data_IF_945213272106
#
_entry.id   IF_945213272106
#
_cell.length_a   1.000
_cell.length_b   1.000
_cell.length_c   1.000
_cell.angle_alpha   90.00
_cell.angle_beta   90.00
_cell.angle_gamma   90.00
#
_symmetry.space_group_name_H-M   'P 1'
#
loop_
_entity.id
_entity.type
_entity.pdbx_description
1 polymer ?
#
# COMPACT_ATOMS: atom_id res chain seq x y z
N UNK A 1 -28.27 25.63 18.80
CA UNK A 1 -26.95 24.64 19.75
C UNK A 1 -26.55 24.21 18.17
N UNK A 2 -25.44 24.49 17.72
CA UNK A 2 -25.07 24.19 16.74
C UNK A 2 -24.49 22.64 16.85
N UNK A 3 -25.12 22.35 16.09
CA UNK A 3 -25.73 20.50 16.38
C UNK A 3 -24.08 19.73 15.96
N UNK A 4 -23.83 18.95 16.78
CA UNK A 4 -22.27 18.28 16.51
C UNK A 4 -22.27 17.46 15.22
N UNK A 5 -20.92 17.18 14.66
CA UNK A 5 -21.28 16.87 13.37
C UNK A 5 -21.39 15.23 13.19
N UNK A 6 -21.48 14.83 13.93
CA UNK A 6 -21.29 12.95 13.91
C UNK A 6 -22.45 13.02 15.19
N UNK A 7 -23.36 11.19 14.84
CA UNK A 7 -23.89 10.83 15.70
C UNK A 7 -23.05 9.88 16.02
N UNK A 8 -24.28 9.35 17.44
CA UNK A 8 -23.68 7.78 18.09
C UNK A 8 -23.68 6.56 16.81
N UNK A 9 -22.71 5.74 16.91
CA UNK A 9 -22.56 4.81 16.04
C UNK A 9 -21.69 5.04 14.78
N UNK A 10 -21.70 6.36 14.43
CA UNK A 10 -20.97 7.13 13.16
C UNK A 10 -19.46 6.42 12.88
N UNK A 11 -18.90 6.33 11.91
CA UNK A 11 -17.21 5.98 12.59
C UNK A 11 -16.80 7.55 11.71
N UNK A 12 -15.81 7.53 12.60
CA UNK A 12 -14.75 8.93 12.23
C UNK A 12 -13.12 8.39 12.63
N UNK A 13 -12.36 9.31 12.04
CA UNK A 13 -10.63 8.82 12.01
C UNK A 13 -10.36 10.17 13.14
N UNK A 14 -10.16 9.57 14.49
CA UNK A 14 -9.43 10.08 15.42
C UNK A 14 -7.98 10.67 15.36
N UNK A 15 -7.70 11.50 15.19
CA UNK A 15 -6.06 11.71 15.59
C UNK A 15 -5.39 12.17 16.55
N UNK A 16 -4.42 10.70 16.99
CA UNK A 16 -4.06 10.63 18.11
C UNK A 16 -2.40 10.78 18.25
N UNK A 17 -2.47 12.21 17.53
CA UNK A 17 -0.70 12.95 17.45
C UNK A 17 0.48 11.93 16.64
N UNK A 18 1.20 11.56 17.09
CA UNK A 18 2.29 10.49 16.86
C UNK A 18 1.92 9.35 16.49
N UNK A 19 1.15 8.44 16.99
CA UNK A 19 -0.05 7.49 16.58
C UNK A 19 -1.11 7.64 15.33
N UNK A 20 -1.05 8.63 14.93
CA UNK A 20 -1.81 9.28 13.69
C UNK A 20 -2.98 9.31 13.62
N UNK A 21 -3.67 8.63 12.36
CA UNK A 21 -5.37 8.73 12.38
C UNK A 21 -5.48 7.29 12.53
N UNK A 22 -6.38 7.29 13.59
CA UNK A 22 -7.00 6.23 14.10
C UNK A 22 -8.63 6.29 13.68
N UNK A 23 -9.17 4.52 12.75
CA UNK A 23 -10.77 5.05 12.94
C UNK A 23 -11.02 4.29 14.23
N UNK A 24 -12.47 4.71 14.35
CA UNK A 24 -13.29 4.74 15.49
C UNK A 24 -14.56 4.77 15.66
N UNK A 25 -15.59 4.35 16.58
CA UNK A 25 -16.71 4.09 16.43
C UNK A 25 -17.16 5.26 17.74
N UNK A 26 -18.40 6.04 17.27
CA UNK A 26 -18.62 6.85 18.32
C UNK A 26 -19.82 6.06 19.21
N UNK A 27 -19.22 6.41 20.43
CA UNK A 27 -20.19 5.74 21.54
C UNK A 27 -21.12 6.35 22.56
N UNK A 28 -20.51 7.67 22.56
CA UNK A 28 -21.24 9.00 23.59
C UNK A 28 -21.00 10.00 22.72
N UNK A 29 -21.95 10.95 22.73
CA UNK A 29 -22.20 12.41 22.79
C UNK A 29 -22.07 13.01 23.87
N UNK A 30 -21.15 14.50 23.76
CA UNK A 30 -21.35 15.51 24.81
C UNK A 30 -20.68 14.76 26.15
N UNK A 31 -19.71 13.67 25.94
CA UNK A 31 -18.70 12.82 27.01
C UNK A 31 -18.76 13.48 28.09
N UNK A 32 -18.22 13.07 29.64
CA UNK A 32 -17.73 13.70 30.54
C UNK A 32 -17.15 12.51 31.50
N UNK A 33 -15.69 13.00 31.83
CA UNK A 33 -15.35 11.73 33.15
C UNK A 33 -15.83 12.54 34.22
N UNK A 34 -15.50 11.93 35.59
CA UNK A 34 -16.33 11.98 36.48
C UNK A 34 -15.88 13.37 37.38
N UNK A 35 -14.38 13.38 37.23
CA UNK A 35 -13.12 14.66 37.91
C UNK A 35 -13.28 15.55 37.25
N UNK A 36 -14.08 15.57 35.98
CA UNK A 36 -13.97 16.85 34.95
C UNK A 36 -14.34 17.82 36.41
N UNK A 37 -14.10 19.60 35.24
CA UNK A 37 -14.97 20.88 36.53
C UNK A 37 -15.93 20.53 36.05
N UNK A 38 -16.94 20.93 36.80
CA UNK A 38 -18.30 21.01 36.28
C UNK A 38 -18.96 22.31 34.80
N UNK A 39 -19.80 21.93 33.75
CA UNK A 39 -19.44 22.28 32.35
C UNK A 39 -18.53 21.57 31.22
N UNK A 40 -17.50 20.88 31.70
CA UNK A 40 -16.48 20.33 31.00
C UNK A 40 -16.88 19.04 30.27
N UNK A 41 -17.30 19.22 29.22
CA UNK A 41 -17.46 18.19 28.38
C UNK A 41 -16.86 17.92 26.77
N UNK A 42 -16.48 16.99 26.41
CA UNK A 42 -16.29 16.28 25.11
C UNK A 42 -16.99 16.59 24.07
N UNK A 43 -16.98 16.63 22.74
CA UNK A 43 -18.00 16.37 21.63
C UNK A 43 -18.44 14.53 21.60
N UNK A 44 -17.59 13.99 21.95
CA UNK A 44 -17.36 12.54 21.32
C UNK A 44 -16.63 11.57 22.20
N UNK A 45 -17.18 10.68 22.87
CA UNK A 45 -16.35 9.46 23.33
C UNK A 45 -16.09 8.27 21.99
N UNK A 46 -15.19 7.89 21.39
CA UNK A 46 -14.80 6.87 20.38
C UNK A 46 -14.42 6.11 20.96
N UNK A 47 -14.46 4.53 20.52
CA UNK A 47 -14.11 3.31 20.70
C UNK A 47 -13.51 3.06 19.61
N UNK A 48 -11.91 2.65 19.65
CA UNK A 48 -11.10 2.48 18.40
C UNK A 48 -11.47 0.99 17.56
N UNK A 49 -11.49 1.14 16.47
CA UNK A 49 -11.68 0.06 15.93
C UNK A 49 -10.51 -1.15 16.42
N UNK A 50 -9.78 -1.24 16.26
CA UNK A 50 -8.05 -2.12 16.08
C UNK A 50 -8.22 -2.64 17.22
N UNK A 51 -8.58 -1.78 18.60
CA UNK A 51 -8.18 -2.69 20.14
C UNK A 51 -9.26 -2.25 21.19
N UNK A 52 -10.28 -1.63 20.85
CA UNK A 52 -11.26 -1.49 21.25
C UNK A 52 -11.37 -0.09 22.48
N UNK A 53 -9.91 0.38 22.67
CA UNK A 53 -9.66 1.05 23.45
C UNK A 53 -10.58 2.67 23.13
N UNK A 54 -11.08 3.12 24.33
CA UNK A 54 -11.75 4.25 24.71
C UNK A 54 -10.93 5.63 24.42
N UNK A 55 -11.52 6.53 23.57
CA UNK A 55 -10.31 7.94 23.56
C UNK A 55 -11.92 9.06 23.63
N UNK A 56 -11.56 9.65 24.26
CA UNK A 56 -12.25 11.46 23.58
C UNK A 56 -11.92 12.42 23.02
N UNK A 57 -12.91 12.61 21.83
CA UNK A 57 -12.54 13.77 20.95
C UNK A 57 -12.04 15.55 21.78
N UNK A 58 -11.24 16.51 21.75
CA UNK A 58 -11.14 17.03 22.49
C UNK A 58 -11.96 17.86 21.95
N UNK A 59 -11.73 18.56 20.64
CA UNK A 59 -12.74 19.82 19.76
C UNK A 59 -13.80 18.96 18.83
N UNK A 60 -15.00 18.95 18.25
CA UNK A 60 -15.62 18.56 16.68
C UNK A 60 -14.57 19.54 15.60
N UNK A 61 -13.91 19.08 15.48
CA UNK A 61 -12.84 19.53 14.28
C UNK A 61 -12.65 19.10 13.48
N UNK A 62 -11.47 18.94 12.27
CA UNK A 62 -11.59 18.19 11.16
C UNK A 62 -9.97 17.73 11.42
N UNK A 63 -9.11 18.77 12.68
CA UNK A 63 -8.14 18.52 13.23
C UNK A 63 -7.86 17.14 14.28
N UNK A 64 -8.84 16.91 14.42
CA UNK A 64 -8.70 16.14 15.80
C UNK A 64 -10.04 14.89 15.55
N UNK A 65 -11.40 15.24 14.31
CA UNK A 65 -11.68 13.90 14.19
C UNK A 65 -12.62 14.55 12.81
N UNK A 66 -12.66 13.41 11.44
CA UNK A 66 -13.05 13.84 10.32
C UNK A 66 -13.85 12.28 10.28
N UNK A 67 -14.37 12.92 8.87
CA UNK A 67 -15.50 11.55 8.15
C UNK A 67 -14.28 10.56 7.70
N UNK A 68 -14.55 9.25 7.63
CA UNK A 68 -13.40 8.45 7.30
C UNK A 68 -13.64 8.12 5.79
N UNK A 69 -12.63 8.70 5.18
CA UNK A 69 -12.41 8.26 3.34
C UNK A 69 -12.56 6.01 3.32
N UNK A 70 -13.01 6.65 2.10
CA UNK A 70 -13.30 4.78 1.62
C UNK A 70 -12.07 4.17 1.53
N UNK A 71 -10.70 4.64 1.27
CA UNK A 71 -9.44 4.63 1.25
C UNK A 71 -9.13 3.96 3.27
N UNK A 72 -9.12 5.11 3.91
CA UNK A 72 -9.54 4.78 5.44
C UNK A 72 -9.69 3.40 5.94
N UNK A 73 -11.43 3.37 5.51
CA UNK A 73 -11.92 2.05 5.89
C UNK A 73 -11.42 0.87 5.76
N UNK A 74 -10.88 0.96 3.75
CA UNK A 74 -9.98 -0.39 3.68
C UNK A 74 -9.04 -0.59 4.11
N UNK A 75 -8.22 0.66 4.29
CA UNK A 75 -6.95 0.24 5.72
C UNK A 75 -7.37 -0.20 6.81
N UNK A 76 -8.28 0.31 7.42
CA UNK A 76 -8.51 0.28 8.69
C UNK A 76 -9.75 -1.78 8.83
N UNK A 77 -10.17 -1.60 7.80
CA UNK A 77 -10.82 -3.03 8.09
C UNK A 77 -10.12 -3.95 7.15
N UNK A 78 -9.78 -3.76 5.98
CA UNK A 78 -9.36 -4.92 4.96
C UNK A 78 -7.83 -5.51 5.54
N UNK A 79 -7.64 -6.70 5.55
CA UNK A 79 -5.97 -7.01 5.52
C UNK A 79 -5.26 -6.93 4.82
N UNK A 80 -5.79 -5.74 3.38
CA UNK A 80 -4.96 -6.23 2.30
C UNK A 80 -5.94 -5.59 1.23
N UNK A 81 -5.42 -5.08 -0.23
CA UNK A 81 -5.59 -4.91 -1.21
C UNK A 81 -6.36 -6.01 -1.94
N UNK A 82 -6.52 -7.04 -1.70
CA UNK A 82 -6.85 -8.02 -2.87
C UNK A 82 -8.14 -8.75 -1.72
N UNK A 83 -7.98 -8.73 -0.36
CA UNK A 83 -9.18 -9.01 0.69
C UNK A 83 -10.91 -8.82 0.00
N UNK A 84 -11.80 -9.40 0.09
CA UNK A 84 -12.79 -9.13 -0.12
C UNK A 84 -13.26 -7.99 0.68
N UNK A 85 -14.02 -6.93 -0.02
CA UNK A 85 -14.09 -5.51 0.52
C UNK A 85 -15.36 -6.13 1.65
N UNK A 86 -15.01 -6.28 2.94
CA UNK A 86 -16.14 -5.62 4.04
C UNK A 86 -16.53 -4.62 3.98
N UNK A 87 -16.12 -3.45 3.73
CA UNK A 87 -16.52 -1.66 3.29
C UNK A 87 -18.12 -2.08 2.38
N UNK A 88 -17.87 -2.38 1.63
CA UNK A 88 -19.16 -2.94 0.33
C UNK A 88 -20.78 -3.37 1.07
N UNK A 89 -20.37 -4.33 2.10
CA UNK A 89 -21.26 -5.03 2.96
C UNK A 89 -21.95 -3.80 4.43
N UNK A 90 -20.85 -3.22 4.84
CA UNK A 90 -21.13 -2.51 6.07
C UNK A 90 -21.58 -0.95 5.52
N UNK A 91 -21.68 -0.69 4.56
CA UNK A 91 -22.28 0.52 3.43
C UNK A 91 -23.73 0.49 3.15
N UNK A 92 -24.00 -1.37 3.03
CA UNK A 92 -25.26 -1.46 2.87
C UNK A 92 -26.13 -1.20 3.82
N UNK A 93 -26.05 -1.19 5.12
CA UNK A 93 -26.97 -1.73 6.14
C UNK A 93 -27.34 0.23 6.33
N UNK A 94 -26.75 1.08 5.53
CA UNK A 94 -27.21 2.90 6.31
C UNK A 94 -28.39 3.54 5.59
N UNK A 95 -29.31 2.21 4.71
CA UNK A 95 -30.43 2.52 3.63
C UNK A 95 -30.03 4.04 2.98
N UNK A 96 -29.02 4.40 3.01
CA UNK A 96 -28.81 5.10 1.68
C UNK A 96 -28.28 4.19 0.54
N UNK A 97 -29.68 4.84 -0.28
CA UNK A 97 -29.25 4.33 -1.71
C UNK A 97 -27.89 4.15 -2.31
N UNK A 98 -27.48 3.36 -2.78
CA UNK A 98 -25.76 3.21 -3.42
C UNK A 98 -25.90 4.32 -4.28
N UNK A 99 -25.81 5.68 -4.35
CA UNK A 99 -25.30 6.46 -5.60
C UNK A 99 -24.57 5.43 -6.75
N UNK A 100 -25.45 5.62 -7.34
CA UNK A 100 -24.85 5.20 -8.60
C UNK A 100 -23.98 5.65 -9.22
N UNK A 101 -22.51 5.81 -8.83
CA UNK A 101 -21.48 6.05 -9.02
C UNK A 101 -21.00 4.91 -10.20
N UNK A 102 -21.73 5.61 -11.83
CA UNK A 102 -21.22 4.37 -12.71
C UNK A 102 -19.84 4.69 -12.71
N UNK A 103 -19.37 3.35 -12.41
CA UNK A 103 -18.34 2.68 -12.83
C UNK A 103 -18.03 2.98 -14.49
N UNK A 104 -16.67 4.07 -14.69
CA UNK A 104 -17.01 4.63 -15.78
C UNK A 104 -16.99 3.74 -16.43
N UNK A 105 -18.15 4.10 -17.50
CA UNK A 105 -18.24 2.93 -18.62
C UNK A 105 -17.13 3.39 -19.59
N UNK A 106 -15.81 3.81 -19.40
CA UNK A 106 -15.12 3.34 -20.21
C UNK A 106 -13.70 2.39 -20.20
N UNK A 107 -14.42 1.81 -19.53
CA UNK A 107 -13.21 0.51 -19.02
C UNK A 107 -13.19 -0.88 -19.83
N UNK A 108 -14.20 -0.85 -20.91
CA UNK A 108 -14.55 -2.21 -21.69
C UNK A 108 -13.63 -1.84 -23.25
N UNK A 109 -12.77 -0.87 -23.37
CA UNK A 109 -12.29 -0.87 -24.81
C UNK A 109 -10.88 -0.98 -24.78
N UNK A 110 -10.06 -1.07 -23.76
CA UNK A 110 -8.42 -0.91 -23.62
C UNK A 110 -8.17 -2.74 -22.72
N UNK A 111 -8.36 -3.76 -23.80
CA UNK A 111 -8.09 -4.71 -23.57
C UNK A 111 -6.94 -5.22 -22.93
N UNK A 112 -6.92 -5.69 -21.32
CA UNK A 112 -5.33 -5.41 -20.69
C UNK A 112 -4.23 -6.02 -21.77
N UNK A 113 -3.55 -4.89 -21.90
CA UNK A 113 -2.12 -4.24 -22.57
C UNK A 113 -1.37 -5.26 -21.59
N UNK A 114 -1.57 -5.98 -20.24
CA UNK A 114 -0.29 -6.53 -19.67
C UNK A 114 0.43 -7.54 -20.85
N UNK A 115 1.56 -7.55 -20.07
CA UNK A 115 2.53 -8.60 -20.87
C UNK A 115 3.69 -9.28 -19.95
N UNK A 116 3.79 -10.61 -19.91
CA UNK A 116 4.72 -10.70 -19.24
C UNK A 116 6.16 -11.38 -20.75
N UNK A 117 6.16 -10.85 -21.57
CA UNK A 117 7.67 -11.42 -22.44
C UNK A 117 8.29 -11.07 -22.57
N UNK A 118 9.84 -12.20 -22.85
CA UNK A 118 11.08 -11.48 -22.49
C UNK A 118 11.60 -10.52 -23.08
N UNK A 119 11.09 -9.73 -23.72
CA UNK A 119 11.92 -8.53 -24.51
C UNK A 119 12.27 -7.16 -24.54
N UNK A 120 12.54 -7.25 -22.81
CA UNK A 120 12.83 -6.31 -21.90
C UNK A 120 13.72 -5.17 -22.05
N UNK A 121 14.55 -5.24 -23.64
CA UNK A 121 15.58 -4.05 -23.52
C UNK A 121 15.08 -3.11 -24.90
N UNK A 122 14.02 -3.23 -25.44
CA UNK A 122 13.35 -1.72 -25.89
C UNK A 122 13.06 -0.93 -25.37
N UNK A 123 12.25 0.32 -26.26
CA UNK A 123 11.52 1.08 -25.90
C UNK A 123 10.46 0.61 -25.10
N UNK A 124 9.65 0.67 -23.84
CA UNK A 124 8.26 -0.11 -23.32
C UNK A 124 8.97 -1.28 -22.47
N UNK A 125 10.68 -1.36 -22.31
CA UNK A 125 11.11 -1.87 -21.15
C UNK A 125 9.86 -1.84 -19.91
N UNK A 126 10.80 -2.89 -19.13
CA UNK A 126 10.14 -2.77 -17.28
C UNK A 126 9.87 -2.01 -17.20
N UNK A 127 10.79 -1.05 -16.96
CA UNK A 127 10.89 -0.03 -16.34
C UNK A 127 10.05 1.43 -17.07
N UNK A 128 9.52 1.24 -17.94
CA UNK A 128 9.03 2.14 -19.03
C UNK A 128 7.44 2.28 -18.57
N UNK A 129 7.39 3.48 -17.91
CA UNK A 129 5.87 3.54 -17.34
C UNK A 129 4.97 4.08 -18.09
N UNK A 130 3.91 2.97 -19.16
CA UNK A 130 3.05 3.89 -20.15
C UNK A 130 2.26 4.20 -19.48
N UNK A 131 1.48 4.33 -17.76
CA UNK A 131 0.74 5.17 -16.74
C UNK A 131 -0.53 4.46 -17.37
N UNK A 132 -0.86 2.63 -17.43
CA UNK A 132 -2.08 2.32 -17.11
C UNK A 132 -3.00 1.64 -16.22
N UNK A 133 -1.40 0.90 -15.36
CA UNK A 133 -1.52 1.21 -13.98
C UNK A 133 -0.55 1.86 -13.64
N UNK A 134 -0.56 3.00 -13.19
CA UNK A 134 0.19 4.41 -13.17
C UNK A 134 1.29 4.08 -11.98
N UNK A 135 1.95 3.06 -12.06
CA UNK A 135 3.65 2.82 -11.26
C UNK A 135 3.91 1.13 -11.45
N UNK A 136 3.07 0.26 -11.74
CA UNK A 136 2.76 -1.00 -11.52
C UNK A 136 3.57 -1.40 -12.96
N UNK A 137 4.95 -2.80 -12.93
CA UNK A 137 5.30 -3.51 -13.74
C UNK A 137 4.33 -4.12 -14.51
N UNK A 138 4.63 -4.06 -15.57
CA UNK A 138 3.81 -4.59 -17.18
C UNK A 138 3.58 -5.66 -16.82
N UNK A 139 4.41 -6.65 -16.19
CA UNK A 139 4.34 -8.37 -15.87
C UNK A 139 4.12 -8.34 -14.63
N UNK A 140 2.21 -8.86 -14.23
CA UNK A 140 1.71 -9.71 -13.05
C UNK A 140 2.84 -10.27 -11.86
N UNK A 141 3.26 -11.11 -13.07
CA UNK A 141 4.51 -12.32 -12.46
C UNK A 141 5.65 -11.38 -11.72
N UNK A 142 6.54 -10.29 -11.82
CA UNK A 142 7.08 -8.89 -11.10
C UNK A 142 6.65 -8.36 -10.19
N UNK A 143 5.05 -8.25 -9.99
CA UNK A 143 5.00 -7.01 -8.45
C UNK A 143 5.21 -7.55 -7.31
N UNK A 144 5.58 -7.10 -7.03
CA UNK A 144 6.05 -7.04 -4.96
C UNK A 144 4.78 -6.44 -4.47
N UNK A 145 5.33 -6.74 -3.24
CA UNK A 145 4.15 -6.88 -2.19
C UNK A 145 3.43 -5.31 -1.88
N UNK A 146 3.96 -4.76 -2.34
CA UNK A 146 3.44 -3.33 -3.02
C UNK A 146 2.07 -3.15 -3.68
N UNK A 147 2.49 -3.46 -5.18
CA UNK A 147 1.53 -3.86 -5.83
C UNK A 147 0.34 -4.60 -5.81
N UNK A 148 0.33 -5.95 -4.95
CA UNK A 148 -0.35 -6.73 -4.73
C UNK A 148 -0.85 -6.71 -3.25
N UNK A 149 -0.70 -6.08 -2.16
CA UNK A 149 -1.49 -5.88 -0.88
C UNK A 149 -1.48 -4.49 -0.71
N UNK A 150 -1.22 -3.20 -1.24
CA UNK A 150 -1.15 -1.52 -0.54
C UNK A 150 -3.08 -1.40 -1.59
N UNK A 151 -3.16 -0.40 -0.76
CA UNK A 151 -4.61 -0.24 -0.83
C UNK A 151 -4.72 1.02 -1.54
N UNK A 152 -3.32 1.75 -1.46
CA UNK A 152 -2.83 2.79 -2.47
C UNK A 152 -2.30 2.59 -4.16
N UNK A 153 -1.59 1.42 -4.41
CA UNK A 153 -1.79 0.84 -5.82
C UNK A 153 -2.82 -0.19 -6.48
N UNK A 154 -3.70 -1.37 -5.61
CA UNK A 154 -4.57 -1.79 -5.89
C UNK A 154 -4.45 -2.11 -7.48
N UNK A 155 -2.94 -2.61 -7.89
CA UNK A 155 -3.23 -2.69 -9.47
C UNK A 155 -3.79 -4.00 -9.75
N UNK A 156 -4.11 -4.82 -8.98
CA UNK A 156 -5.34 -6.02 -9.75
C UNK A 156 -6.40 -5.56 -9.90
N UNK A 157 -7.02 -4.60 -9.01
CA UNK A 157 -8.60 -3.99 -9.55
C UNK A 157 -8.12 -2.63 -11.18
N UNK A 158 -7.14 -1.86 -10.72
CA UNK A 158 -6.68 -0.63 -11.80
C UNK A 158 -6.87 -1.64 -12.79
N UNK A 159 -5.87 -2.60 -13.17
CA UNK A 159 -5.81 -3.30 -14.43
C UNK A 159 -6.83 -4.20 -14.89
N UNK A 160 -8.09 -4.26 -13.98
CA UNK A 160 -9.36 -5.13 -14.36
C UNK A 160 -9.25 -6.55 -14.06
N UNK A 161 -7.97 -7.07 -13.59
CA UNK A 161 -7.90 -8.71 -12.99
C UNK A 161 -8.56 -9.14 -12.51
N UNK A 162 -9.20 -10.37 -12.75
CA UNK A 162 -9.71 -11.32 -11.79
C UNK A 162 -9.04 -11.30 -10.30
N UNK A 163 -9.51 -11.93 -9.36
CA UNK A 163 -9.04 -12.55 -8.24
C UNK A 163 -9.96 -13.32 -7.90
N UNK A 164 -9.64 -14.61 -8.08
CA UNK A 164 -10.44 -15.67 -7.20
C UNK A 164 -9.83 -16.14 -5.93
N UNK A 165 -10.92 -16.05 -4.86
CA UNK A 165 -10.11 -16.09 -3.26
C UNK A 165 -10.22 -17.78 -2.99
N UNK A 166 -9.53 -18.28 -2.14
CA UNK A 166 -9.25 -19.56 -2.03
C UNK A 166 -9.20 -19.07 -0.02
N UNK A 167 -10.05 -19.27 0.77
CA UNK A 167 -9.63 -18.98 2.34
C UNK A 167 -9.74 -21.23 2.57
N UNK A 168 -9.31 -21.32 3.53
CA UNK A 168 -9.18 -22.48 4.48
C UNK A 168 -8.89 -22.28 5.54
N UNK A 169 -9.62 -22.92 6.52
CA UNK A 169 -9.45 -22.67 8.13
C UNK A 169 -9.61 -24.07 8.61
N UNK A 170 -7.83 -24.20 8.86
CA UNK A 170 -7.10 -25.79 9.59
C UNK A 170 -7.56 -25.58 11.08
N UNK A 171 -8.23 -24.85 11.75
CA UNK A 171 -8.71 -25.39 12.75
C UNK A 171 -7.95 -24.57 14.05
N UNK A 172 -7.98 -25.49 14.93
CA UNK A 172 -6.61 -25.04 16.57
C UNK A 172 -5.91 -26.54 16.04
N UNK A 173 -4.52 -25.88 16.59
CA UNK A 173 -3.09 -26.89 16.75
C UNK A 173 -2.57 -26.49 17.72
N UNK A 174 -1.69 -27.26 17.73
CA UNK A 174 -1.04 -27.00 19.23
C UNK A 174 0.50 -27.10 18.63
N UNK A 175 1.29 -26.59 19.68
CA UNK A 175 2.70 -26.88 19.32
C UNK A 175 3.21 -27.97 20.09
N UNK A 176 4.27 -28.48 18.35
CA UNK A 176 4.31 -29.72 18.25
C UNK A 176 3.78 -30.48 17.45
N UNK A 177 2.25 -30.01 17.14
CA UNK A 177 1.60 -30.86 16.78
C UNK A 177 2.33 -30.65 14.86
N UNK A 178 2.38 -31.62 13.21
CA UNK A 178 2.86 -31.38 12.46
C UNK A 178 1.42 -31.06 11.65
N UNK A 179 1.68 -30.15 10.42
CA UNK A 179 0.72 -29.46 9.86
C UNK A 179 1.26 -30.62 8.43
N UNK A 180 0.71 -30.63 7.51
CA UNK A 180 0.64 -31.62 6.10
C UNK A 180 -0.45 -30.80 5.41
N UNK A 181 -0.55 -29.83 4.97
CA UNK A 181 -1.38 -29.03 4.29
C UNK A 181 -1.12 -29.23 2.54
N UNK A 182 -2.18 -30.05 1.94
CA UNK A 182 -1.17 -29.81 0.53
C UNK A 182 -2.83 -29.20 -0.15
N UNK A 183 -3.12 -28.39 -0.72
CA UNK A 183 -4.19 -27.96 -1.75
C UNK A 183 -4.44 -28.79 -2.59
N UNK A 184 -5.07 -30.24 -2.54
CA UNK A 184 -5.26 -31.11 -2.97
C UNK A 184 -6.32 -30.44 -4.46
N UNK A 185 -6.36 -30.75 -5.74
CA UNK A 185 -6.91 -30.83 -7.01
C UNK A 185 -7.46 -28.75 -7.49
N UNK A 186 -8.23 -28.89 -6.18
CA UNK A 186 -9.18 -27.55 -6.22
C UNK A 186 -8.41 -26.21 -6.22
N UNK A 187 -7.37 -26.05 -6.02
CA UNK A 187 -6.55 -24.47 -6.67
C UNK A 187 -6.49 -24.75 -8.08
N UNK A 188 -7.02 -23.29 -8.82
CA UNK A 188 -6.97 -23.39 -10.28
C UNK A 188 -5.28 -23.15 -10.45
N UNK A 189 -4.74 -21.95 -9.68
CA UNK A 189 -3.29 -22.45 -10.13
C UNK A 189 -2.08 -23.41 -9.26
N UNK A 190 -1.03 -23.78 -9.99
CA UNK A 190 -0.57 -24.63 -9.32
C UNK A 190 0.82 -24.28 -9.12
N UNK A 191 0.93 -23.15 -8.97
CA UNK A 191 2.38 -22.61 -8.65
C UNK A 191 2.45 -21.31 -8.41
N UNK A 192 3.65 -20.27 -8.28
CA UNK A 192 3.49 -18.84 -8.23
C UNK A 192 3.40 -18.57 -6.91
N UNK A 193 2.77 -18.61 -5.98
CA UNK A 193 2.91 -18.65 -4.67
C UNK A 193 3.50 -18.26 -3.34
N UNK A 194 5.16 -18.33 -4.11
CA UNK A 194 6.07 -17.93 -3.44
C UNK A 194 6.65 -16.33 -3.91
N UNK A 195 6.01 -15.73 -4.96
CA UNK A 195 6.00 -14.45 -5.31
C UNK A 195 6.44 -13.37 -4.48
N UNK A 196 4.93 -13.21 -3.62
CA UNK A 196 4.95 -12.10 -2.08
C UNK A 196 4.47 -12.83 -1.20
N UNK A 197 4.65 -14.23 -0.48
CA UNK A 197 3.83 -14.73 0.47
C UNK A 197 4.11 -14.05 2.08
N UNK A 198 3.08 -13.75 3.03
CA UNK A 198 3.64 -13.55 4.23
C UNK A 198 3.97 -14.50 5.48
N UNK A 199 4.84 -15.15 4.48
CA UNK A 199 5.96 -15.81 5.58
C UNK A 199 6.19 -15.46 7.06
N UNK A 200 6.37 -14.16 7.02
CA UNK A 200 6.50 -13.80 8.58
C UNK A 200 5.43 -14.13 9.28
N UNK A 201 4.21 -14.76 9.37
CA UNK A 201 3.13 -14.78 10.02
C UNK A 201 3.14 -15.95 10.40
N UNK A 202 3.87 -17.31 9.74
CA UNK A 202 3.81 -18.53 9.86
C UNK A 202 4.77 -18.85 11.48
N UNK A 203 4.34 -19.75 12.00
CA UNK A 203 5.10 -20.14 13.11
C UNK A 203 6.53 -21.07 12.85
N UNK A 204 7.66 -20.59 13.78
CA UNK A 204 8.39 -21.43 13.40
C UNK A 204 8.48 -22.86 13.48
N UNK A 205 9.23 -23.37 12.16
CA UNK A 205 9.18 -24.63 11.97
C UNK A 205 8.22 -25.11 11.28
N UNK A 206 7.38 -24.61 10.26
CA UNK A 206 6.04 -24.54 9.33
C UNK A 206 6.76 -23.91 8.28
N UNK A 207 6.94 -24.94 7.11
CA UNK A 207 7.64 -24.03 5.51
C UNK A 207 6.45 -24.08 4.28
N UNK A 208 6.31 -23.17 3.93
CA UNK A 208 5.46 -22.89 3.07
C UNK A 208 5.93 -22.83 1.62
N UNK A 209 5.72 -23.84 0.73
CA UNK A 209 5.67 -24.02 -0.73
C UNK A 209 5.15 -23.42 -1.80
N UNK A 210 5.48 -22.71 -3.36
CA UNK A 210 5.41 -22.20 -4.37
C UNK A 210 4.07 -23.30 -5.06
N UNK A 211 4.13 -24.09 -5.01
CA UNK A 211 2.47 -25.14 -4.83
C UNK A 211 1.42 -25.03 -4.23
N UNK A 212 1.43 -23.70 -3.07
CA UNK A 212 0.22 -23.59 -2.24
C UNK A 212 0.75 -24.43 -0.98
N UNK A 213 1.37 -25.69 -0.86
CA UNK A 213 1.20 -26.75 0.82
C UNK A 213 2.05 -26.35 1.82
N UNK A 214 1.64 -26.10 2.71
CA UNK A 214 2.16 -25.83 4.10
C UNK A 214 2.36 -27.12 4.76
N UNK A 215 3.83 -27.51 5.31
CA UNK A 215 3.98 -28.81 5.99
C UNK A 215 4.74 -28.14 6.93
N UNK A 216 5.07 -29.24 7.64
CA UNK A 216 6.36 -28.72 9.22
C UNK A 216 5.60 -28.90 10.40
N UNK A 217 6.59 -28.76 11.59
CA UNK A 217 6.07 -28.82 12.65
C UNK A 217 5.77 -27.62 13.49
N UNK A 218 4.84 -27.22 13.93
CA UNK A 218 4.88 -25.95 14.85
C UNK A 218 5.33 -25.90 15.96
N UNK A 219 6.42 -24.97 15.83
CA UNK A 219 7.34 -24.76 16.94
C UNK A 219 7.22 -23.60 17.90
N UNK A 220 7.60 -23.96 19.34
CA UNK A 220 7.38 -22.60 20.03
C UNK A 220 8.12 -21.27 19.39
N UNK A 221 6.94 -20.24 19.14
CA UNK A 221 7.41 -18.77 18.52
C UNK A 221 7.54 -17.74 20.26
N UNK A 222 8.68 -17.61 20.38
CA UNK A 222 8.57 -16.24 21.24
C UNK A 222 8.14 -15.14 20.73
N UNK A 223 7.92 -14.52 19.57
CA UNK A 223 7.40 -13.09 19.70
C UNK A 223 5.63 -13.34 19.58
N UNK A 224 5.23 -14.40 20.20
CA UNK A 224 3.72 -14.33 20.23
C UNK A 224 3.14 -14.95 21.71
N UNK A 225 2.22 -15.06 21.42
CA UNK A 225 1.49 -15.06 23.29
C UNK A 225 1.51 -16.60 23.20
N UNK A 226 1.17 -17.21 24.62
CA UNK A 226 0.56 -18.82 24.86
C UNK A 226 -0.31 -18.98 23.72
N UNK A 227 -1.19 -18.70 23.17
CA UNK A 227 -2.29 -18.32 22.17
C UNK A 227 -2.35 -17.80 21.42
N UNK A 228 -2.44 -17.65 19.87
CA UNK A 228 -2.54 -16.91 18.74
C UNK A 228 -3.34 -17.61 17.36
N UNK A 229 -3.34 -16.17 16.72
CA UNK A 229 -4.37 -16.60 15.44
C UNK A 229 -3.19 -16.24 14.11
N UNK A 230 -2.72 -17.25 13.33
CA UNK A 230 -2.14 -17.10 12.11
C UNK A 230 -3.29 -17.10 11.28
N UNK A 231 -2.84 -15.89 10.22
CA UNK A 231 -3.62 -15.45 9.10
C UNK A 231 -2.84 -15.05 8.30
N UNK A 232 -2.28 -16.42 7.34
CA UNK A 232 -1.24 -16.63 6.48
C UNK A 232 -1.81 -15.98 4.70
N UNK A 233 -1.77 -15.42 3.89
CA UNK A 233 -2.26 -15.05 2.70
C UNK A 233 -0.52 -15.02 1.47
N UNK A 234 -1.03 -15.88 0.38
CA UNK A 234 -0.55 -15.78 -0.42
C UNK A 234 -0.71 -15.81 -1.64
N UNK A 235 -0.25 -15.22 -2.59
CA UNK A 235 -0.75 -14.51 -4.33
C UNK A 235 -0.20 -15.15 -5.03
N UNK A 236 -0.67 -16.59 -6.18
CA UNK A 236 -0.32 -17.12 -7.08
C UNK A 236 -0.82 -15.58 -8.69
N UNK A 237 0.18 -15.54 -9.31
CA UNK A 237 -0.21 -14.41 -10.45
C UNK A 237 0.20 -15.15 -11.44
N UNK A 238 0.32 -16.80 -11.59
CA UNK A 238 0.75 -17.65 -12.76
C UNK A 238 -0.21 -17.82 -14.08
N UNK A 239 -1.13 -17.57 -13.43
CA UNK A 239 -2.66 -17.75 -14.17
C UNK A 239 -3.50 -16.53 -14.40
N UNK A 240 -2.67 -14.97 -13.81
CA UNK A 240 -3.39 -13.72 -14.53
C UNK A 240 -4.28 -13.41 -15.58
N UNK A 241 -3.22 -14.36 -16.28
CA UNK A 241 -4.16 -13.52 -17.96
C UNK A 241 -5.15 -15.06 -18.24
N UNK A 242 -5.61 -15.66 -18.05
CA UNK A 242 -6.48 -16.58 -17.93
C UNK A 242 -7.81 -15.77 -17.57
N UNK A 243 -8.92 -15.30 -18.04
CA UNK A 243 -9.78 -14.69 -17.58
C UNK A 243 -10.78 -15.37 -16.74
N UNK A 244 -10.43 -16.91 -16.81
CA UNK A 244 -11.67 -17.49 -15.82
C UNK A 244 -10.59 -17.75 -14.24
N UNK A 245 -9.48 -17.76 -14.32
CA UNK A 245 -8.72 -17.35 -12.95
C UNK A 245 -8.00 -16.47 -12.51
N UNK A 246 -7.59 -15.70 -13.23
CA UNK A 246 -6.84 -14.50 -12.93
C UNK A 246 -5.02 -14.91 -11.92
N UNK A 247 -5.48 -13.71 -10.84
CA UNK A 247 -4.77 -14.32 -10.02
C UNK A 247 -5.76 -14.72 -8.58
N UNK A 248 -4.91 -15.74 -8.16
CA UNK A 248 -5.35 -16.72 -7.07
C UNK A 248 -4.62 -16.05 -6.03
N UNK A 249 -5.99 -16.50 -4.99
CA UNK A 249 -5.62 -15.46 -3.37
C UNK A 249 -5.64 -16.76 -2.54
N UNK A 250 -4.87 -16.81 -1.93
CA UNK A 250 -4.84 -18.73 -0.90
C UNK A 250 -4.49 -17.69 0.76
N UNK A 251 -5.47 -18.22 1.31
CA UNK A 251 -5.77 -17.74 2.99
C UNK A 251 -5.59 -18.85 3.91
N UNK A 252 -4.80 -19.06 4.48
CA UNK A 252 -5.13 -20.07 5.18
C UNK A 252 -4.94 -19.45 6.44
N UNK A 253 -5.93 -19.88 7.46
CA UNK A 253 -5.87 -19.66 9.07
C UNK A 253 -5.77 -20.66 9.70
N UNK A 254 -5.65 -20.53 10.95
CA UNK A 254 -5.66 -21.28 12.41
C UNK A 254 -5.04 -20.75 13.72
N UNK A 255 -5.48 -21.53 14.49
CA UNK A 255 -5.23 -20.74 16.24
C UNK A 255 -4.33 -21.74 16.65
N UNK A 256 -2.86 -20.95 16.72
CA UNK A 256 -1.63 -22.09 18.10
C UNK A 256 -2.28 -22.05 18.86
N UNK A 257 -2.10 -22.83 20.15
CA UNK A 257 -2.37 -23.50 21.49
C UNK A 257 -1.12 -23.84 21.87
N UNK A 258 -1.14 -23.50 23.08
CA UNK A 258 -0.13 -24.24 23.79
C UNK A 258 1.20 -23.88 23.45
N UNK A 259 1.59 -22.40 22.93
CA UNK A 259 2.98 -22.19 22.58
C UNK A 259 3.57 -21.00 24.42
N UNK A 260 4.19 -22.15 24.69
CA UNK A 260 4.88 -22.24 26.16
C UNK A 260 6.19 -22.66 25.84
N UNK A 261 7.23 -21.93 26.45
CA UNK A 261 8.54 -21.52 26.03
C UNK A 261 9.01 -23.01 26.73
N UNK A 262 9.52 -23.61 25.98
CA UNK A 262 10.09 -24.85 26.11
C UNK A 262 11.32 -24.79 27.36
N UNK A 263 11.70 -26.05 28.71
CA UNK A 263 12.43 -25.66 29.67
C UNK A 263 13.65 -25.38 29.66
N UNK A 264 14.07 -25.41 28.22
CA UNK A 264 15.69 -25.31 28.12
C UNK A 264 15.98 -23.87 27.28
N UNK A 265 14.31 -22.99 26.88
CA UNK A 265 14.43 -21.39 26.30
C UNK A 265 14.65 -20.95 27.40
N UNK A 266 15.76 -20.13 27.29
CA UNK A 266 16.37 -18.90 28.11
C UNK A 266 15.43 -17.56 27.73
N UNK A 267 14.43 -17.71 28.39
CA UNK A 267 13.61 -16.14 28.03
C UNK A 267 13.77 -14.73 28.09
N UNK A 268 14.76 -14.66 29.44
CA UNK A 268 14.94 -13.45 29.65
C UNK A 268 16.17 -13.34 28.90
N UNK A 269 17.55 -14.09 28.15
CA UNK A 269 18.44 -14.03 27.03
C UNK A 269 17.70 -13.69 26.25
N UNK A 270 16.71 -14.38 25.78
CA UNK A 270 15.68 -13.17 24.38
C UNK A 270 15.33 -12.31 24.59
N UNK A 271 14.58 -11.29 25.23
CA UNK A 271 13.86 -10.77 25.85
C UNK A 271 15.13 -9.42 26.26
N UNK A 272 16.19 -9.88 26.41
CA UNK A 272 17.14 -8.85 26.70
C UNK A 272 18.28 -8.26 25.62
N UNK A 273 17.94 -9.57 24.92
CA UNK A 273 18.34 -9.76 22.97
C UNK A 273 17.45 -8.89 22.26
N UNK A 274 15.56 -8.93 22.17
CA UNK A 274 15.19 -8.09 21.98
C UNK A 274 15.31 -6.46 22.42
N UNK A 275 15.60 -6.12 23.94
CA UNK A 275 15.56 -5.06 23.93
C UNK A 275 17.12 -3.84 23.71
N UNK A 276 17.85 -4.95 23.08
CA UNK A 276 19.38 -4.84 23.02
C UNK A 276 18.76 -3.90 21.66
N UNK A 277 18.60 -4.79 20.56
CA UNK A 277 18.18 -4.30 19.06
C UNK A 277 17.15 -3.59 18.86
N UNK A 278 16.15 -3.39 19.65
CA UNK A 278 15.13 -2.28 19.61
C UNK A 278 16.00 -0.83 20.25
N UNK A 279 17.08 -0.99 20.97
CA UNK A 279 18.05 -0.09 21.67
C UNK A 279 18.87 0.50 20.81
N UNK A 280 19.33 -0.26 19.58
CA UNK A 280 20.30 -0.10 18.63
C UNK A 280 19.40 0.97 17.53
N UNK A 281 18.00 0.57 17.02
CA UNK A 281 16.90 0.42 15.89
C UNK A 281 16.84 2.12 16.54
N UNK A 282 16.42 2.65 17.87
CA UNK A 282 15.90 3.48 18.16
C UNK A 282 17.34 4.34 18.77
N UNK A 283 18.43 4.02 18.35
CA UNK A 283 19.78 5.17 18.50
C UNK A 283 20.02 5.29 16.58
N UNK A 284 19.77 4.20 15.68
CA UNK A 284 19.75 4.88 14.37
C UNK A 284 18.54 5.82 13.96
N UNK A 285 17.62 5.50 14.79
CA UNK A 285 16.39 6.57 14.52
C UNK A 285 16.89 7.99 14.77
N UNK A 286 17.25 7.91 15.88
CA UNK A 286 17.49 9.26 16.52
C UNK A 286 18.62 9.93 15.79
N UNK A 287 19.88 9.36 15.01
CA UNK A 287 20.73 9.17 14.32
C UNK A 287 20.30 10.18 12.69
N UNK A 288 19.74 9.53 12.02
CA UNK A 288 18.80 9.86 11.13
C UNK A 288 17.42 11.23 11.13
N UNK A 289 17.27 11.30 12.57
CA UNK A 289 16.32 12.80 13.02
C UNK A 289 17.71 13.70 13.02
N UNK A 290 18.26 13.27 13.48
CA UNK A 290 19.56 14.25 13.73
C UNK A 290 20.31 14.70 12.55
N UNK A 291 20.65 14.00 11.23
CA UNK A 291 20.96 13.87 9.86
C UNK A 291 20.06 15.34 9.64
N UNK A 292 18.34 14.71 9.41
CA UNK A 292 17.43 15.41 8.92
C UNK A 292 17.57 17.14 9.88
N UNK A 293 17.68 17.34 11.06
CA UNK A 293 17.63 18.37 11.30
C UNK A 293 18.85 19.40 10.86
N UNK A 294 19.97 18.63 10.53
CA UNK A 294 21.64 19.37 10.25
C UNK A 294 20.94 19.82 8.84
N UNK A 295 20.53 19.41 8.15
CA UNK A 295 19.69 19.48 6.44
C UNK A 295 18.92 20.67 6.56
N UNK A 296 18.02 20.50 7.74
CA UNK A 296 16.93 21.78 7.77
C UNK A 296 17.55 22.98 8.32
N UNK A 297 18.60 22.61 9.14
CA UNK A 297 19.35 24.08 9.54
C UNK A 297 20.65 24.50 8.17
N UNK A 298 20.31 24.05 7.36
CA UNK A 298 21.29 23.98 6.43
C UNK A 298 23.23 23.87 6.96
N UNK A 299 23.05 23.49 7.50
CA UNK A 299 24.19 22.55 8.03
C UNK A 299 25.10 21.50 7.24
N UNK A 300 24.38 20.45 6.33
CA UNK A 300 24.53 19.49 5.34
C UNK A 300 23.94 20.20 4.41
N UNK A 301 24.91 19.86 3.22
CA UNK A 301 24.21 19.76 1.97
C UNK A 301 23.57 18.34 1.69
N UNK A 302 22.67 18.52 0.64
CA UNK A 302 21.88 17.47 0.42
C UNK A 302 22.63 15.87 0.26
N UNK A 303 24.00 15.90 -0.45
CA UNK A 303 24.37 14.78 -1.13
C UNK A 303 25.10 14.28 0.30
N UNK A 304 25.85 15.53 0.96
CA UNK A 304 25.80 14.23 2.60
C UNK A 304 25.04 14.06 3.49
N UNK A 305 24.22 14.88 3.41
CA UNK A 305 22.85 14.27 4.26
C UNK A 305 21.97 12.97 3.40
N UNK A 306 22.10 12.65 2.01
CA UNK A 306 21.73 11.41 1.64
C UNK A 306 23.15 10.57 2.30
N UNK A 307 24.04 10.52 2.27
CA UNK A 307 25.22 9.44 1.90
C UNK A 307 25.11 8.94 3.59
N UNK A 308 24.69 10.59 4.51
CA UNK A 308 24.91 9.85 6.23
C UNK A 308 23.45 9.13 6.25
N UNK A 309 22.38 9.38 5.46
CA UNK A 309 21.17 8.76 6.27
C UNK A 309 20.98 7.19 5.02
N UNK A 310 21.69 7.14 4.15
CA UNK A 310 21.57 5.65 3.43
C UNK A 310 22.95 4.89 4.37
N UNK A 311 24.19 5.39 4.98
CA UNK A 311 24.78 4.63 5.22
C UNK A 311 24.10 4.52 7.04
N UNK A 312 23.22 4.90 7.62
CA UNK A 312 22.15 4.63 8.86
C UNK A 312 21.35 3.91 8.50
N UNK A 313 20.34 3.52 6.94
CA UNK A 313 19.23 3.14 6.48
C UNK A 313 20.10 1.47 6.50
N UNK A 314 21.22 1.38 6.21
CA UNK A 314 22.07 0.14 5.97
C UNK A 314 22.18 -0.48 6.83
N UNK A 315 22.71 0.36 7.68
CA UNK A 315 22.75 -0.50 9.09
C UNK A 315 21.47 -1.50 10.14
N UNK A 316 20.46 0.07 9.86
CA UNK A 316 18.79 -0.44 10.12
C UNK A 316 18.87 -1.95 9.30
N UNK A 317 18.48 -1.88 8.24
CA UNK A 317 18.16 -2.84 7.08
C UNK A 317 19.21 -4.17 7.86
N UNK A 318 20.79 -4.34 7.75
CA UNK A 318 21.74 -5.57 8.79
C UNK A 318 20.99 -5.42 9.64
N UNK A 319 20.34 -4.87 10.77
CA UNK A 319 19.75 -5.52 11.75
C UNK A 319 18.38 -5.80 11.87
N UNK A 320 17.69 -5.67 10.79
CA UNK A 320 16.14 -6.41 10.74
C UNK A 320 16.37 -7.38 9.65
N UNK A 321 17.52 -7.46 9.14
CA UNK A 321 17.62 -8.99 8.44
C UNK A 321 18.14 -10.16 9.14
N UNK A 322 18.76 -9.27 10.87
CA UNK A 322 18.89 -10.47 11.43
C UNK A 322 17.44 -10.89 12.62
N UNK A 323 17.26 -9.76 12.91
CA UNK A 323 16.21 -9.81 13.64
C UNK A 323 14.45 -9.37 12.64
N UNK A 324 14.02 -10.06 12.16
CA UNK A 324 13.22 -9.81 11.28
C UNK A 324 11.43 -9.32 11.53
N UNK A 325 11.53 -9.86 12.72
CA UNK A 325 10.41 -9.67 13.47
C UNK A 325 10.47 -8.55 14.52
N UNK A 326 11.61 -8.02 14.75
CA UNK A 326 11.30 -6.89 15.39
C UNK A 326 10.71 -5.95 15.97
N UNK A 327 9.63 -5.76 16.63
CA UNK A 327 8.71 -5.09 17.39
C UNK A 327 7.97 -5.11 16.26
N UNK A 328 7.09 -6.42 16.02
CA UNK A 328 6.20 -6.37 15.12
C UNK A 328 6.59 -6.31 13.49
N UNK A 329 7.43 -5.79 13.03
CA UNK A 329 8.25 -5.38 11.36
C UNK A 329 7.91 -3.58 11.56
N UNK A 330 7.77 -3.25 13.43
CA UNK A 330 7.47 -1.71 13.15
C UNK A 330 8.62 -1.26 12.25
N UNK A 331 9.68 -1.64 12.42
CA UNK A 331 11.04 -0.77 11.71
C UNK A 331 11.01 -1.22 10.25
N UNK A 332 10.37 -2.00 10.03
CA UNK A 332 10.56 -2.36 8.31
C UNK A 332 9.85 -0.96 7.58
N UNK A 333 8.37 -1.09 8.12
CA UNK A 333 7.50 0.40 8.15
C UNK A 333 8.84 1.40 7.95
N UNK A 334 9.30 1.93 9.04
CA UNK A 334 10.17 3.07 9.41
C UNK A 334 11.44 2.66 8.41
N UNK A 335 11.94 1.76 8.37
CA UNK A 335 13.32 2.02 7.24
C UNK A 335 12.43 2.44 5.65
N UNK A 336 11.23 1.67 5.74
CA UNK A 336 11.08 2.58 3.74
C UNK A 336 10.39 3.69 4.33
N UNK A 337 9.96 4.26 5.47
CA UNK A 337 9.48 5.71 5.45
C UNK A 337 10.79 6.88 5.54
N UNK A 338 11.93 5.95 5.86
CA UNK A 338 13.59 7.07 5.94
C UNK A 338 14.09 6.95 4.17
N UNK A 339 13.42 5.88 3.71
CA UNK A 339 14.52 5.93 2.56
C UNK A 339 13.41 7.28 1.66
N UNK A 340 12.17 7.42 2.13
CA UNK A 340 11.16 8.72 1.79
C UNK A 340 12.10 9.49 2.00
N UNK A 341 12.86 10.19 2.64
CA UNK A 341 13.23 11.12 3.19
C UNK A 341 14.42 11.11 2.17
N UNK A 342 15.17 10.74 2.10
CA UNK A 342 16.47 10.49 1.14
C UNK A 342 16.09 10.46 0.03
N UNK A 343 14.86 9.83 -0.69
CA UNK A 343 14.13 10.16 -2.04
C UNK A 343 13.63 11.73 -1.97
N UNK A 344 13.17 12.54 -1.70
CA UNK A 344 12.73 14.16 -1.23
C UNK A 344 14.26 14.84 -1.53
N UNK A 345 15.06 13.85 -0.87
CA UNK A 345 16.94 15.08 -1.25
C UNK A 345 17.24 14.61 -3.05
N UNK A 346 16.35 14.11 -3.92
CA UNK A 346 16.75 13.95 -5.61
C UNK A 346 17.26 12.82 -5.44
N UNK A 347 17.73 11.80 -4.80
CA UNK A 347 18.39 10.85 -4.59
C UNK A 347 17.01 9.81 -4.61
N UNK A 348 17.40 8.40 -5.94
CA UNK A 348 16.09 8.22 -6.28
C UNK A 348 16.12 6.33 -5.19
N UNK A 349 15.57 6.49 -4.64
CA UNK A 349 15.27 5.41 -3.60
C UNK A 349 13.91 4.98 -3.53
N UNK A 350 13.20 5.47 -4.45
CA UNK A 350 11.66 4.83 -4.19
C UNK A 350 11.78 3.46 -4.09
N UNK A 351 12.47 2.87 -5.04
CA UNK A 351 12.43 0.92 -5.01
C UNK A 351 12.48 0.19 -3.87
N UNK A 352 13.51 1.21 -2.98
CA UNK A 352 14.03 0.55 -1.36
C UNK A 352 12.64 1.00 -0.63
N UNK A 353 12.21 2.36 -0.78
CA UNK A 353 11.41 2.78 -0.60
C UNK A 353 9.88 1.56 -0.56
N UNK A 354 9.40 1.01 -1.31
CA UNK A 354 8.37 0.58 -1.60
C UNK A 354 8.83 -0.86 -1.69
N UNK A 355 9.61 -1.53 -1.86
CA UNK A 355 10.37 -3.06 -1.27
C UNK A 355 10.62 -3.32 0.30
N UNK A 356 10.90 -1.95 1.43
CA UNK A 356 10.83 -2.10 2.77
C UNK A 356 9.58 -1.71 3.20
N UNK A 357 8.66 -1.28 2.81
CA UNK A 357 6.96 -0.85 3.18
C UNK A 357 6.13 -1.96 2.60
N UNK A 358 6.66 -2.24 1.49
CA UNK A 358 5.77 -3.62 0.75
C UNK A 358 6.18 -5.54 1.81
N UNK A 359 7.35 -5.40 1.99
CA UNK A 359 7.97 -6.21 3.34
C UNK A 359 6.76 -6.25 4.67
N UNK A 360 6.77 -4.63 5.23
CA UNK A 360 5.92 -4.50 6.23
C UNK A 360 4.43 -4.76 6.05
N UNK A 361 3.72 -4.92 4.85
CA UNK A 361 2.11 -5.07 4.68
C UNK A 361 2.05 -6.44 4.98
N UNK A 362 3.24 -7.45 5.31
CA UNK A 362 3.14 -8.70 5.73
C UNK A 362 3.27 -9.25 7.14
N UNK A 363 3.27 -8.22 8.48
CA UNK A 363 3.32 -8.91 9.54
C UNK A 363 2.15 -9.33 9.79
N UNK A 364 1.17 -8.67 9.69
CA UNK A 364 -0.81 -8.16 9.82
C UNK A 364 -0.87 -7.58 11.20
N UNK A 365 0.18 -6.72 11.51
CA UNK A 365 -0.19 -5.48 12.72
C UNK A 365 -0.85 -4.72 12.11
N UNK A 366 -2.06 -3.98 12.70
CA UNK A 366 -2.49 -2.90 11.82
C UNK A 366 -2.01 -2.00 12.24
N UNK A 367 -1.24 -1.35 12.99
CA UNK A 367 -0.28 -0.31 13.75
C UNK A 367 1.02 -0.58 12.02
N UNK A 368 1.58 -1.44 11.79
CA UNK A 368 2.98 -1.62 11.64
C UNK A 368 1.84 -1.50 9.73
N UNK A 369 0.77 -1.78 9.39
CA UNK A 369 0.04 -1.75 8.00
C UNK A 369 -0.41 -0.28 7.55
N UNK A 370 -0.91 0.57 8.76
CA UNK A 370 -1.37 1.53 8.78
C UNK A 370 -0.32 2.48 8.18
N UNK A 371 0.87 2.22 9.18
CA UNK A 371 2.18 3.01 8.83
C UNK A 371 2.99 2.91 7.18
N UNK A 372 2.61 1.63 7.16
CA UNK A 372 3.23 1.49 5.98
C UNK A 372 2.43 2.12 4.98
N UNK A 373 0.87 2.15 4.94
CA UNK A 373 -0.09 2.65 3.54
C UNK A 373 0.21 4.16 3.76
N UNK A 374 -0.08 4.79 5.05
CA UNK A 374 0.53 6.71 4.73
C UNK A 374 2.13 6.79 4.30
N UNK A 375 2.60 6.12 4.23
CA UNK A 375 4.27 6.43 3.34
C UNK A 375 4.04 5.69 2.12
N UNK A 376 2.94 4.81 1.84
CA UNK A 376 3.25 4.00 0.23
C UNK A 376 2.06 4.98 -0.88
N UNK A 377 1.32 5.83 0.08
CA UNK A 377 0.20 6.40 -0.11
C UNK A 377 1.37 7.71 -1.21
N UNK A 378 2.30 8.20 -0.27
CA UNK A 378 3.77 9.03 -1.51
C UNK A 378 4.10 8.59 -2.46
N UNK A 379 4.53 7.16 -1.90
CA UNK A 379 5.55 6.79 -2.95
C UNK A 379 4.65 6.48 -4.07
N UNK A 380 3.76 5.73 -4.40
CA UNK A 380 2.27 5.97 -5.12
C UNK A 380 2.38 7.28 -6.13
N UNK A 381 2.05 8.46 -5.65
CA UNK A 381 1.76 9.66 -5.78
C UNK A 381 3.25 9.96 -6.69
N UNK A 382 4.11 9.64 -6.08
CA UNK A 382 5.66 9.76 -6.62
C UNK A 382 5.36 9.00 -8.28
N UNK A 383 5.15 7.59 -8.13
CA UNK A 383 4.88 6.51 -9.47
C UNK A 383 3.97 7.21 -10.55
N UNK A 384 3.10 8.05 -10.29
CA UNK A 384 2.25 8.78 -10.79
C UNK A 384 3.14 9.74 -11.33
N UNK A 385 3.43 10.88 -11.05
CA UNK A 385 4.12 12.27 -11.74
C UNK A 385 5.41 11.36 -12.15
N UNK A 386 6.12 10.26 -12.12
CA UNK A 386 7.18 9.82 -12.90
C UNK A 386 6.35 9.36 -14.36
N UNK A 387 5.29 8.74 -13.88
CA UNK A 387 4.43 7.70 -15.27
C UNK A 387 3.37 9.43 -16.18
N UNK A 388 3.57 10.66 -15.37
CA UNK A 388 2.99 11.84 -16.26
C UNK A 388 4.64 12.57 -16.83
N UNK A 389 5.36 12.49 -16.34
CA UNK A 389 7.10 12.93 -17.37
C UNK A 389 7.03 11.36 -18.58
N UNK A 390 7.01 10.48 -18.11
CA UNK A 390 6.96 9.96 -19.72
C UNK A 390 5.93 10.25 -20.60
N UNK A 391 4.92 9.74 -20.07
CA UNK A 391 4.01 9.91 -20.95
C UNK A 391 4.07 11.49 -21.45
N UNK A 392 4.51 12.44 -20.96
CA UNK A 392 4.84 13.86 -21.59
C UNK A 392 5.65 13.70 -22.97
N UNK A 393 7.15 13.25 -22.22
CA UNK A 393 8.31 12.90 -23.36
C UNK A 393 7.34 12.16 -24.50
N UNK A 394 6.53 11.08 -24.32
CA UNK A 394 5.92 9.87 -25.15
C UNK A 394 5.11 11.16 -26.02
N UNK A 395 4.19 12.08 -25.65
CA UNK A 395 3.04 13.24 -26.40
C UNK A 395 4.23 13.47 -27.33
N UNK A 396 5.26 14.07 -26.63
CA UNK A 396 6.16 15.60 -27.39
C UNK A 396 7.01 14.18 -28.54
N UNK A 397 7.25 13.29 -28.44
CA UNK A 397 7.70 12.38 -29.71
C UNK A 397 6.75 11.99 -30.95
N UNK A 398 5.13 11.54 -30.32
CA UNK A 398 3.71 11.92 -31.25
C UNK A 398 4.16 13.01 -31.87
N UNK A 399 3.75 14.15 -31.33
CA UNK A 399 4.45 15.71 -32.18
C UNK A 399 5.28 15.79 -33.10
N UNK A 400 6.30 15.28 -33.00
CA UNK A 400 7.66 15.53 -33.76
C UNK A 400 7.49 14.24 -34.71
N UNK A 401 6.37 13.17 -34.81
CA UNK A 401 5.95 12.53 -35.84
C UNK A 401 5.13 13.42 -36.60
N UNK A 402 4.12 13.93 -36.64
CA UNK A 402 2.92 14.56 -36.97
C UNK A 402 1.55 13.44 -36.25
N UNK A 403 1.85 12.89 -34.85
CA UNK A 403 0.56 11.87 -34.86
C UNK A 403 -0.21 12.52 -33.89
N UNK A 404 -0.86 13.90 -34.45
CA UNK A 404 -0.97 15.34 -33.30
C UNK A 404 -2.45 14.72 -32.47
N UNK A 405 -3.43 13.71 -32.59
CA UNK A 405 -4.28 13.07 -32.26
C UNK A 405 -3.96 12.16 -30.98
N UNK A 406 -2.81 12.22 -31.45
CA UNK A 406 -2.52 10.77 -30.71
C UNK A 406 -1.37 11.40 -29.21
N UNK A 407 -0.56 12.24 -29.85
CA UNK A 407 -0.29 13.26 -28.92
C UNK A 407 -1.14 13.79 -27.90
N UNK A 408 -2.14 15.09 -28.29
CA UNK A 408 -3.33 15.27 -27.69
C UNK A 408 -4.06 14.31 -26.45
N UNK A 409 -4.00 13.36 -26.93
CA UNK A 409 -4.95 12.01 -26.11
C UNK A 409 -3.70 11.81 -25.20
N UNK A 410 -2.87 11.22 -25.19
CA UNK A 410 -1.23 11.16 -24.71
C UNK A 410 -0.84 11.95 -23.86
N UNK A 411 -1.08 13.41 -24.05
CA UNK A 411 -1.15 14.38 -22.72
C UNK A 411 -1.71 14.72 -21.65
N UNK A 412 -3.18 14.55 -22.75
CA UNK A 412 -4.45 14.78 -21.48
C UNK A 412 -4.16 13.82 -20.20
N UNK A 413 -3.83 12.29 -20.87
CA UNK A 413 -3.95 11.29 -19.86
C UNK A 413 -2.56 11.19 -18.92
N UNK A 414 -1.46 12.26 -19.50
CA UNK A 414 -0.39 12.61 -18.60
C UNK A 414 -1.21 13.49 -17.71
N UNK A 415 -1.69 14.70 -17.72
CA UNK A 415 -2.22 15.47 -17.00
C UNK A 415 -2.87 15.16 -16.03
N UNK A 416 -3.86 14.04 -16.26
CA UNK A 416 -4.70 13.10 -14.95
C UNK A 416 -3.63 12.58 -14.11
N UNK A 417 -2.43 12.79 -14.15
CA UNK A 417 -1.69 12.00 -13.43
C UNK A 417 -0.46 12.95 -12.53
N UNK A 418 -0.92 14.19 -12.55
CA UNK A 418 -0.47 15.20 -12.21
C UNK A 418 0.48 15.28 -10.62
N UNK A 419 -0.98 14.92 -9.97
CA UNK A 419 -1.22 15.61 -8.48
C UNK A 419 -0.31 14.90 -7.39
N UNK A 420 0.79 14.18 -8.32
CA UNK A 420 1.89 13.66 -7.43
C UNK A 420 2.78 14.76 -6.44
N UNK A 421 3.36 14.33 -5.50
CA UNK A 421 4.21 15.35 -4.87
C UNK A 421 5.38 15.37 -5.70
N UNK A 422 6.37 16.38 -5.92
CA UNK A 422 7.51 15.87 -6.32
C UNK A 422 7.77 17.15 -7.45
N UNK A 423 9.01 16.93 -8.37
CA UNK A 423 9.65 17.57 -9.12
C UNK A 423 9.84 17.19 -10.35
N UNK A 424 9.05 16.88 -11.23
CA UNK A 424 9.36 15.65 -12.51
C UNK A 424 8.82 16.69 -13.71
N UNK A 425 7.59 17.47 -13.56
CA UNK A 425 6.65 18.24 -14.21
C UNK A 425 6.25 19.37 -14.02
N UNK A 426 6.37 20.50 -14.71
CA UNK A 426 5.76 21.64 -13.69
C UNK A 426 4.66 21.66 -14.11
N UNK A 427 3.91 22.88 -12.78
CA UNK A 427 2.58 23.06 -13.46
C UNK A 427 1.95 23.46 -14.47
N UNK A 428 2.49 23.76 -15.90
CA UNK A 428 2.24 24.25 -17.19
C UNK A 428 2.60 23.23 -18.16
N UNK A 429 3.60 22.48 -17.97
CA UNK A 429 4.02 21.46 -19.70
C UNK A 429 3.06 20.75 -20.05
N UNK A 430 2.89 19.96 -19.51
CA UNK A 430 1.76 19.25 -20.48
C UNK A 430 0.81 19.51 -20.76
N UNK A 431 0.28 20.90 -19.91
CA UNK A 431 -0.88 21.57 -20.70
C UNK A 431 -0.96 22.44 -21.84
N UNK A 432 0.32 22.95 -21.94
CA UNK A 432 1.13 23.45 -22.61
C UNK A 432 1.00 22.73 -24.19
N UNK A 433 1.44 22.06 -23.74
CA UNK A 433 1.48 20.93 -24.78
C UNK A 433 0.92 20.28 -25.24
N UNK A 434 -0.20 19.66 -24.51
CA UNK A 434 -1.46 19.43 -24.76
C UNK A 434 -2.52 19.93 -26.01
N UNK A 435 -2.58 21.46 -25.24
CA UNK A 435 -2.73 22.48 -26.08
C UNK A 435 -2.24 22.63 -27.65
N UNK A 436 -0.90 22.42 -27.78
CA UNK A 436 -0.32 23.04 -28.95
C UNK A 436 -1.04 22.23 -29.79
N UNK A 437 -0.81 20.59 -29.34
CA UNK A 437 -1.37 19.66 -30.13
C UNK A 437 -2.49 19.25 -30.77
N UNK A 438 -3.45 19.98 -29.89
CA UNK A 438 -4.97 20.05 -30.31
C UNK A 438 -5.12 20.97 -31.54
N UNK A 439 -4.02 22.08 -31.33
CA UNK A 439 -4.32 23.33 -32.16
C UNK A 439 -3.51 22.93 -33.71
N UNK A 440 -2.61 22.04 -33.70
CA UNK A 440 -2.00 21.65 -34.70
C UNK A 440 -2.80 20.88 -35.59
N UNK A 441 -3.50 20.16 -34.52
CA UNK A 441 -4.29 18.96 -34.92
C UNK A 441 -5.45 19.53 -36.21
N UNK A 442 -6.19 20.87 -35.26
CA UNK A 442 -7.31 20.99 -35.84
C UNK A 442 -6.91 22.23 -37.02
N UNK A 443 -6.03 22.80 -37.22
CA UNK A 443 -5.43 23.59 -38.22
C UNK A 443 -4.86 22.48 -39.52
N UNK A 444 -4.77 21.35 -39.10
CA UNK A 444 -4.58 20.07 -40.30
C UNK A 444 -6.01 19.38 -40.59
N UNK A 445 -6.97 19.70 -40.13
CA UNK A 445 -8.21 18.48 -40.47
C UNK A 445 -8.55 19.75 -41.34
N UNK A 446 -8.90 21.14 -40.59
CA UNK A 446 -9.15 22.40 -41.64
C UNK A 446 -8.52 22.24 -42.90
N UNK A 447 -7.04 22.54 -42.92
CA UNK A 447 -6.64 22.28 -44.17
C UNK A 447 -6.90 21.75 -45.21
N UNK A 448 -6.97 20.13 -44.80
CA UNK A 448 -7.63 18.92 -45.48
C UNK A 448 -9.32 19.14 -45.54
N UNK A 449 -10.01 19.82 -45.18
CA UNK A 449 -10.98 20.06 -45.79
C UNK A 449 -11.22 21.01 -47.32
N UNK A 450 -10.19 21.94 -46.83
CA UNK A 450 -10.53 23.42 -47.69
C UNK A 450 -9.71 22.56 -48.66
N UNK A 451 -8.65 21.64 -49.07
CA UNK A 451 -8.27 20.95 -50.05
C UNK A 451 -8.94 20.15 -50.88
N UNK A 452 -10.17 19.45 -50.16
CA UNK A 452 -11.32 19.19 -50.71
C UNK A 452 -12.37 19.69 -51.37
N UNK A 453 -12.42 21.20 -50.92
CA UNK A 453 -13.64 21.58 -51.63
C UNK A 453 -12.96 22.41 -53.39
N UNK A 454 -11.42 22.30 -52.72
CA UNK A 454 -10.42 22.79 -54.12
C UNK A 454 -10.73 22.09 -55.35
N UNK A 455 -10.34 21.04 -54.87
CA UNK A 455 -10.33 19.79 -55.99
C UNK A 455 -11.55 19.32 -56.70
N UNK A 456 -12.79 19.54 -56.77
CA UNK A 456 -13.68 19.45 -57.66
C UNK A 456 -14.25 20.59 -58.29
N UNK A 457 -13.08 21.65 -58.94
CA UNK A 457 -13.21 22.09 -60.31
C UNK A 457 -12.56 22.09 -61.57
#
# INVERSE_FOLDING_TARGET
MSGLRFGLGDFVMCNLGPSGWKLGRIIALLYRESEWPAGKSAPYQVAIQEDHGLVYVPEDDDSYCREPTKEDMRIALCMDALAESLAEQTVAVRGKKPTEFKTGTARAELGSELGCADDATQRHSPGYRDGRCHGCDRCPRNWSSVELYSEHYRCAERNGLKVTHHSVDLGRIQVGDAIDFSPVENLPSKDGFMQCPTLVRLPPGVLFSDNGTLAGQVQFDPHRDATYKVEFVAVSTADWDDPAVGLVRLEIAFVVEGNQPPSEYDVAAFEQEQERANATANEIYRDLGHTWDQWEAGELDNRDTCKQMCSDLGRLRSLLERYPRLDGGNWWAQLGGYHMNVHKLLENTLFECELYLGHALTFGDPDVRWYAEQNLKGCYQKRLLESARFMWIDGLEQMMRGEWASAAQTLRLAAAKRDGWGWAVNFGDIWFTESAARLVHGATLANRDLSKVGGEG
#
